data_IF_833253654374
#
_entry.id   IF_833253654374
#
_cell.length_a   1.000
_cell.length_b   1.000
_cell.length_c   1.000
_cell.angle_alpha   90.00
_cell.angle_beta   90.00
_cell.angle_gamma   90.00
#
_symmetry.space_group_name_H-M   'P 1'
#
loop_
_entity.id
_entity.type
_entity.pdbx_description
1 polymer ?
#
# COMPACT_ATOMS: atom_id res chain seq x y z
N UNK A 1 26.31 11.39 17.29
CA UNK A 1 26.02 11.03 16.06
C UNK A 1 24.33 10.85 16.38
N UNK A 2 23.31 12.30 15.36
CA UNK A 2 22.12 11.73 15.89
C UNK A 2 21.06 11.03 15.28
N UNK A 3 21.19 10.09 16.30
CA UNK A 3 19.94 8.90 15.78
C UNK A 3 18.35 10.07 15.17
N UNK A 4 18.39 10.12 14.22
CA UNK A 4 16.78 10.27 13.62
C UNK A 4 15.89 9.64 13.90
N UNK A 5 15.00 9.51 14.83
CA UNK A 5 14.45 8.84 14.83
C UNK A 5 12.92 9.02 13.67
N UNK A 6 12.76 7.62 13.07
CA UNK A 6 11.80 7.88 11.65
C UNK A 6 10.32 8.25 12.36
N UNK A 7 9.80 8.78 11.31
CA UNK A 7 8.49 9.53 11.91
C UNK A 7 7.98 8.00 12.15
N UNK A 8 6.70 8.34 13.11
CA UNK A 8 5.20 6.86 13.22
C UNK A 8 4.96 6.82 12.03
N UNK A 9 4.66 7.56 10.96
CA UNK A 9 3.82 7.23 9.97
C UNK A 9 4.66 7.85 8.54
N UNK A 10 5.01 6.67 8.01
CA UNK A 10 6.00 7.38 6.43
C UNK A 10 5.87 5.85 5.68
N UNK A 11 6.07 6.50 4.11
CA UNK A 11 6.45 5.90 3.26
C UNK A 11 8.21 5.66 2.69
N UNK A 12 8.44 4.76 2.75
CA UNK A 12 10.41 4.46 2.26
C UNK A 12 10.47 3.84 0.95
N UNK A 13 10.54 4.02 -0.05
CA UNK A 13 11.60 3.47 -1.13
C UNK A 13 12.62 2.58 -0.60
N UNK A 14 12.77 1.51 -1.87
CA UNK A 14 14.05 0.85 -1.43
C UNK A 14 14.03 -0.25 -2.86
N UNK A 15 15.65 -0.54 -3.12
CA UNK A 15 15.76 -1.10 -4.64
C UNK A 15 16.57 -2.63 -3.77
N UNK A 16 16.08 -3.69 -4.60
CA UNK A 16 17.33 -5.03 -4.26
C UNK A 16 18.35 -4.90 -5.21
N UNK A 17 19.30 -4.61 -4.82
CA UNK A 17 20.25 -4.78 -5.51
C UNK A 17 21.01 -5.44 -6.46
N UNK A 18 20.41 -6.87 -6.32
CA UNK A 18 20.96 -8.06 -6.67
C UNK A 18 20.21 -8.36 -8.33
N UNK A 19 18.91 -7.21 -8.48
CA UNK A 19 17.99 -7.74 -9.14
C UNK A 19 17.23 -6.41 -9.59
N UNK A 20 16.47 -6.13 -10.48
CA UNK A 20 15.57 -5.00 -11.20
C UNK A 20 14.36 -4.97 -10.91
N UNK A 21 14.28 -4.69 -9.04
CA UNK A 21 13.15 -4.64 -8.31
C UNK A 21 13.55 -3.77 -7.14
N UNK A 22 12.52 -3.06 -7.37
CA UNK A 22 12.25 -1.43 -6.49
C UNK A 22 11.13 -1.81 -5.91
N UNK A 23 10.95 -1.19 -4.62
CA UNK A 23 9.97 -1.40 -3.62
C UNK A 23 9.38 0.20 -2.58
N UNK A 24 8.75 -0.26 -1.89
CA UNK A 24 7.94 0.40 -0.81
C UNK A 24 7.63 -0.11 0.26
N UNK A 25 7.80 0.75 1.60
CA UNK A 25 6.84 0.23 2.19
C UNK A 25 6.58 1.40 3.40
N UNK A 26 5.15 1.28 3.58
CA UNK A 26 4.24 2.37 4.18
C UNK A 26 4.20 1.61 5.68
N UNK A 27 4.36 2.57 6.92
CA UNK A 27 3.66 2.03 7.65
C UNK A 27 2.52 3.69 8.28
N UNK A 28 1.70 3.04 9.05
CA UNK A 28 0.41 4.23 9.17
C UNK A 28 0.14 3.73 10.72
N UNK A 29 0.28 4.69 11.96
CA UNK A 29 -0.23 4.67 13.33
C UNK A 29 -0.92 5.52 13.38
N UNK A 30 -0.31 7.11 13.84
CA UNK A 30 -1.58 8.13 14.16
C UNK A 30 -2.29 8.35 12.79
N UNK A 31 -2.15 8.63 12.03
CA UNK A 31 -2.73 8.65 10.70
C UNK A 31 -3.55 7.66 10.38
N UNK A 32 -3.30 6.45 10.36
CA UNK A 32 -4.79 6.13 10.27
C UNK A 32 -5.61 5.69 11.44
N UNK A 33 -4.90 5.35 12.33
CA UNK A 33 -5.97 5.86 13.81
C UNK A 33 -6.80 6.76 13.97
N UNK A 34 -6.26 8.08 13.17
CA UNK A 34 -7.18 9.30 13.30
C UNK A 34 -8.10 9.00 11.78
N UNK A 35 -7.75 8.52 10.91
CA UNK A 35 -8.73 8.27 9.23
C UNK A 35 -9.95 7.48 10.03
N UNK A 36 -9.31 6.46 10.27
CA UNK A 36 -10.29 5.46 11.04
C UNK A 36 -11.32 5.80 12.09
N UNK A 37 -10.98 6.50 13.03
CA UNK A 37 -11.64 7.25 14.43
C UNK A 37 -12.61 8.07 13.91
N UNK A 38 -12.03 9.10 12.99
CA UNK A 38 -12.84 9.91 12.42
C UNK A 38 -14.79 10.00 12.30
N UNK A 39 -14.87 8.63 11.76
CA UNK A 39 -16.33 8.13 10.72
C UNK A 39 -16.76 7.22 11.89
N UNK A 40 -16.19 6.80 12.92
CA UNK A 40 -17.33 5.57 13.70
C UNK A 40 -17.28 4.41 12.62
N UNK A 41 -16.41 3.74 12.04
CA UNK A 41 -16.99 3.08 11.05
C UNK A 41 -17.13 1.42 11.40
N UNK A 42 -17.89 0.33 11.42
CA UNK A 42 -17.66 -0.41 11.44
C UNK A 42 -16.59 -1.35 11.10
N UNK A 43 -15.81 -2.26 11.76
CA UNK A 43 -14.63 -2.76 11.89
C UNK A 43 -14.32 -3.63 10.46
N UNK A 44 -15.26 -4.15 9.58
CA UNK A 44 -15.16 -4.31 8.21
C UNK A 44 -14.77 -3.40 7.44
N UNK A 45 -15.32 -2.41 7.75
CA UNK A 45 -15.43 -0.83 6.69
C UNK A 45 -14.05 -0.42 7.19
N UNK A 46 -13.35 -0.18 8.65
CA UNK A 46 -12.63 -0.05 8.92
C UNK A 46 -11.51 -0.53 8.36
N UNK A 47 -11.28 -1.91 7.87
CA UNK A 47 -10.03 -2.52 7.54
C UNK A 47 -9.85 -1.80 6.37
N UNK A 48 -10.94 -1.83 5.60
CA UNK A 48 -10.94 -1.37 4.05
C UNK A 48 -10.48 -0.04 3.35
N UNK A 49 -11.11 0.93 4.37
CA UNK A 49 -10.48 2.33 4.52
C UNK A 49 -8.80 2.08 5.08
N UNK A 50 -8.49 1.48 5.41
CA UNK A 50 -6.86 1.31 5.92
C UNK A 50 -6.30 1.00 4.96
N UNK A 51 -6.49 -0.13 4.51
CA UNK A 51 -6.00 -0.85 3.54
C UNK A 51 -6.03 0.24 2.12
N UNK A 52 -7.16 0.76 1.65
CA UNK A 52 -6.98 1.56 0.48
C UNK A 52 -6.09 2.60 1.00
N UNK A 53 -6.14 3.48 1.89
CA UNK A 53 -4.96 4.51 2.70
C UNK A 53 -3.93 4.29 2.82
N UNK A 54 -3.22 2.67 2.88
CA UNK A 54 -2.06 2.15 2.81
C UNK A 54 -1.70 2.18 0.95
N UNK A 55 -2.59 1.81 0.22
CA UNK A 55 -2.66 1.51 -1.21
C UNK A 55 -2.33 3.03 -1.99
N UNK A 56 -3.02 4.45 -1.59
CA UNK A 56 -3.10 4.92 -2.07
C UNK A 56 -1.08 5.75 -1.18
N UNK A 57 -0.95 5.67 -0.24
CA UNK A 57 0.36 6.17 -0.38
C UNK A 57 1.20 5.09 -0.56
N UNK A 58 1.38 3.86 -0.88
CA UNK A 58 2.19 3.00 -1.48
C UNK A 58 2.58 3.99 -2.86
N UNK A 59 1.72 4.17 -3.92
CA UNK A 59 1.34 4.49 -5.47
C UNK A 59 1.34 5.54 -5.33
N UNK A 60 1.08 6.62 -4.53
CA UNK A 60 1.43 8.29 -4.50
C UNK A 60 3.02 8.91 -4.73
N UNK A 61 3.23 8.04 -3.17
CA UNK A 61 4.87 8.31 -3.21
C UNK A 61 5.94 7.86 -4.51
N UNK A 62 4.92 7.46 -5.67
CA UNK A 62 5.86 7.42 -6.41
C UNK A 62 6.58 7.86 -7.88
N UNK A 63 4.72 9.49 -7.14
CA UNK A 63 5.30 10.52 -8.11
C UNK A 63 5.94 11.26 -7.91
N UNK A 64 6.41 11.70 -9.26
CA UNK A 64 7.78 12.23 -9.58
C UNK A 64 7.80 13.87 -9.69
N UNK A 65 6.27 14.42 -9.66
CA UNK A 65 5.91 15.77 -9.53
C UNK A 65 5.17 16.26 -8.75
N UNK A 66 4.48 17.50 -8.33
CA UNK A 66 3.66 17.42 -7.12
C UNK A 66 1.81 17.15 -8.04
N UNK A 67 1.11 16.82 -7.05
CA UNK A 67 0.38 16.19 -7.65
C UNK A 67 -0.60 15.37 -6.98
N UNK A 68 -1.98 15.28 -7.08
CA UNK A 68 -3.03 13.87 -6.54
C UNK A 68 -3.22 13.05 -6.85
N UNK A 69 -3.02 11.52 -5.82
CA UNK A 69 -3.01 10.21 -6.88
C UNK A 69 -4.12 9.83 -5.97
N UNK A 70 -5.69 9.21 -6.71
CA UNK A 70 -6.85 8.73 -5.90
C UNK A 70 -6.82 7.51 -6.45
N UNK A 71 -7.34 6.43 -5.03
CA UNK A 71 -7.34 5.26 -5.48
C UNK A 71 -9.00 5.74 -5.42
N UNK A 72 -10.10 4.91 -5.84
CA UNK A 72 -10.98 4.82 -5.99
C UNK A 72 -12.11 3.78 -6.17
N UNK A 73 -12.74 2.38 -5.52
CA UNK A 73 -13.12 1.90 -6.11
C UNK A 73 -15.26 2.29 -6.60
N UNK A 74 -15.91 1.51 -6.57
CA UNK A 74 -17.02 1.13 -6.77
C UNK A 74 -17.75 0.10 -6.88
N UNK A 75 -18.42 -0.44 -5.88
CA UNK A 75 -19.28 -1.51 -5.83
C UNK A 75 -20.58 -1.68 -5.83
N UNK A 76 -21.27 -2.43 -6.34
CA UNK A 76 -22.79 -3.06 -5.80
C UNK A 76 -23.19 -3.78 -4.22
N UNK A 77 -22.37 -3.44 -3.74
CA UNK A 77 -22.09 -4.25 -2.41
C UNK A 77 -22.68 -3.27 -0.94
N UNK A 78 -22.40 -3.71 0.12
CA UNK A 78 -22.84 -2.97 1.27
C UNK A 78 -22.20 -1.61 1.41
N UNK A 79 -20.59 -2.13 1.05
CA UNK A 79 -19.68 -0.59 0.92
C UNK A 79 -19.83 -0.33 -1.17
N UNK A 80 -20.81 0.70 -1.06
CA UNK A 80 -20.49 1.17 -2.66
C UNK A 80 -19.07 1.73 -2.95
N UNK A 81 -18.53 2.63 -2.22
CA UNK A 81 -17.21 3.50 -2.74
C UNK A 81 -16.17 3.28 -1.67
N UNK A 82 -15.34 3.58 -1.98
CA UNK A 82 -14.44 3.50 -1.32
C UNK A 82 -13.64 4.51 -1.60
N UNK A 83 -12.58 5.94 -1.28
CA UNK A 83 -11.98 6.90 -1.78
C UNK A 83 -10.71 6.91 -0.55
N UNK A 84 -9.45 7.16 -1.23
CA UNK A 84 -8.12 7.38 -0.57
C UNK A 84 -7.26 7.98 -1.55
N UNK A 85 -6.79 9.47 -1.03
CA UNK A 85 -6.03 10.38 -1.96
C UNK A 85 -4.74 10.03 -1.30
N UNK A 86 -3.69 10.29 -2.33
CA UNK A 86 -2.12 11.06 -1.52
C UNK A 86 -1.85 11.93 -2.36
N UNK A 87 -1.51 13.06 -1.72
CA UNK A 87 -1.28 14.54 -2.02
C UNK A 87 0.31 14.38 -1.87
N UNK A 88 1.14 14.84 -2.99
CA UNK A 88 2.67 15.15 -2.64
C UNK A 88 2.43 16.50 -1.51
N UNK A 89 3.65 16.53 -1.10
CA UNK A 89 4.88 15.12 -0.34
C UNK A 89 4.05 14.13 0.19
N UNK A 90 3.39 14.38 0.72
CA UNK A 90 2.94 13.17 1.88
C UNK A 90 1.91 13.24 3.03
N UNK A 91 0.55 13.98 2.30
CA UNK A 91 -0.60 14.02 3.10
C UNK A 91 -1.83 13.04 2.39
N UNK A 92 -2.34 12.07 3.37
CA UNK A 92 -3.19 11.30 2.84
C UNK A 92 -4.25 11.65 3.62
N UNK A 93 -5.48 10.84 2.86
CA UNK A 93 -7.06 10.66 3.71
C UNK A 93 -7.71 9.38 2.94
N UNK A 94 -8.99 9.08 3.27
CA UNK A 94 -9.13 8.00 3.03
C UNK A 94 -11.12 8.34 3.95
N UNK A 95 -11.93 7.90 3.07
CA UNK A 95 -13.33 7.81 3.18
C UNK A 95 -14.24 6.57 2.87
N UNK A 96 -15.23 6.30 3.32
CA UNK A 96 -15.65 5.04 2.52
C UNK A 96 -17.47 5.46 2.26
N UNK A 97 -18.40 5.25 1.56
CA UNK A 97 -19.76 5.20 1.54
C UNK A 97 -20.23 3.85 1.92
N UNK A 98 -21.07 3.40 3.07
CA UNK A 98 -21.65 2.27 2.72
C UNK A 98 -23.08 2.18 3.49
N UNK A 99 -23.44 1.18 3.42
CA UNK A 99 -25.23 0.71 4.23
C UNK A 99 -24.50 0.07 5.50
N UNK A 100 -24.99 0.93 6.59
CA UNK A 100 -24.82 0.11 7.81
C UNK A 100 -25.22 -1.05 8.26
N UNK A 101 -26.69 -1.33 7.61
CA UNK A 101 -27.54 -2.67 8.21
C UNK A 101 -27.43 -3.74 6.94
N UNK A 102 -26.53 -3.41 5.70
CA UNK A 102 -26.30 -4.48 5.03
C UNK A 102 -24.82 -5.19 5.71
N UNK A 103 -23.68 -3.87 5.90
CA UNK A 103 -22.54 -4.51 6.41
C UNK A 103 -23.08 -5.24 7.94
N UNK A 104 -24.05 -5.05 8.68
CA UNK A 104 -24.31 -5.62 10.35
C UNK A 104 -24.69 -7.02 9.91
N UNK A 105 -25.84 -7.28 8.66
CA UNK A 105 -26.29 -8.19 8.06
C UNK A 105 -25.32 -9.70 8.08
N UNK A 106 -23.86 -9.01 7.55
CA UNK A 106 -22.50 -10.26 7.20
C UNK A 106 -22.42 -10.71 8.01
N UNK A 107 -22.41 -10.36 8.89
CA UNK A 107 -21.79 -11.24 10.71
C UNK A 107 -19.85 -10.17 10.63
N UNK A 108 -19.46 -11.29 11.03
CA UNK A 108 -17.79 -10.35 12.05
C UNK A 108 -16.82 -10.20 10.73
N UNK A 109 -16.93 -11.17 10.16
CA UNK A 109 -15.68 -10.96 9.05
C UNK A 109 -16.16 -11.49 7.66
N UNK A 110 -16.84 -10.69 6.95
CA UNK A 110 -17.32 -10.61 5.74
C UNK A 110 -16.18 -10.78 4.76
N UNK A 111 -16.14 -11.49 3.96
CA UNK A 111 -14.87 -11.20 2.62
C UNK A 111 -15.01 -10.08 1.79
N UNK A 112 -13.73 -10.09 1.29
CA UNK A 112 -13.87 -8.18 0.38
C UNK A 112 -15.49 -8.21 -1.09
N UNK A 113 -15.16 -9.46 -1.39
CA UNK A 113 -16.40 -9.62 -2.59
C UNK A 113 -17.92 -9.08 -1.45
N UNK A 114 -18.41 -9.82 -0.22
CA UNK A 114 -18.86 -9.72 0.17
C UNK A 114 -19.62 -8.31 0.95
N UNK A 115 -18.54 -7.27 0.95
CA UNK A 115 -18.50 -5.93 1.52
C UNK A 115 -18.45 -5.19 0.24
N UNK A 116 -18.07 -5.40 -0.75
CA UNK A 116 -17.54 -4.63 -2.32
C UNK A 116 -18.61 -4.70 -3.47
N UNK A 117 -18.92 -6.03 -3.36
CA UNK A 117 -19.05 -6.82 -4.31
C UNK A 117 -18.35 -6.54 -6.22
N UNK A 118 -19.33 -6.92 -6.80
CA UNK A 118 -19.02 -6.36 -8.11
C UNK A 118 -18.80 -4.92 -8.61
N UNK A 119 -17.98 -4.54 -9.02
CA UNK A 119 -17.39 -3.16 -9.44
C UNK A 119 -15.95 -2.78 -10.16
N UNK A 120 -15.61 -1.72 -9.86
CA UNK A 120 -14.60 -1.63 -10.42
C UNK A 120 -13.59 -0.55 -9.72
N UNK A 121 -11.84 -1.05 -9.58
CA UNK A 121 -11.49 0.39 -9.43
C UNK A 121 -10.79 1.19 -10.48
N UNK A 122 -10.30 2.47 -9.59
CA UNK A 122 -10.05 3.36 -10.46
C UNK A 122 -8.63 4.07 -9.61
N UNK A 123 -7.92 4.11 -10.84
CA UNK A 123 -6.82 5.13 -10.22
C UNK A 123 -5.81 6.11 -10.90
N UNK A 124 -6.84 7.60 -10.50
CA UNK A 124 -6.41 8.82 -10.72
C UNK A 124 -4.69 9.83 -10.24
N UNK A 125 -4.21 10.14 -11.68
CA UNK A 125 -3.18 10.87 -11.13
C UNK A 125 -3.82 12.52 -11.54
N UNK A 126 -3.89 13.22 -10.84
CA UNK A 126 -4.25 14.68 -10.90
C UNK A 126 -2.82 15.52 -10.54
N UNK A 127 -2.09 15.93 -11.84
CA UNK A 127 -1.22 16.81 -11.43
C UNK A 127 -1.39 18.25 -11.19
N UNK A 128 0.05 18.95 -10.23
CA UNK A 128 -0.63 20.57 -10.32
C UNK A 128 -0.26 21.58 -11.33
N UNK A 129 0.53 20.61 -12.17
CA UNK A 129 1.11 21.68 -13.06
C UNK A 129 0.21 21.22 -14.72
N UNK A 130 0.39 21.62 -15.81
CA UNK A 130 -0.33 21.87 -16.82
C UNK A 130 0.25 20.71 -18.02
N UNK A 131 0.00 19.26 -16.87
CA UNK A 131 -0.42 17.77 -17.78
C UNK A 131 -1.23 17.31 -17.38
N UNK A 132 -1.58 16.59 -18.61
CA UNK A 132 -2.88 15.58 -18.75
C UNK A 132 -3.39 15.37 -17.32
N UNK A 133 -4.63 15.17 -16.84
CA UNK A 133 -4.81 14.36 -15.77
C UNK A 133 -5.24 12.60 -16.45
N UNK A 134 -4.65 11.60 -16.21
CA UNK A 134 -4.40 10.53 -15.89
C UNK A 134 -5.59 9.88 -15.12
N UNK A 135 -6.43 8.69 -15.67
CA UNK A 135 -7.03 7.88 -15.09
C UNK A 135 -7.23 6.22 -15.70
N UNK A 136 -6.66 5.11 -15.18
CA UNK A 136 -7.30 3.97 -15.51
C UNK A 136 -8.33 3.11 -14.67
N UNK A 137 -8.76 2.74 -15.30
CA UNK A 137 -10.34 2.01 -14.50
C UNK A 137 -10.43 0.25 -15.02
N UNK A 138 -10.13 -0.67 -14.15
CA UNK A 138 -10.10 -2.16 -14.02
C UNK A 138 -11.72 -2.68 -13.61
N UNK A 139 -12.00 -3.85 -13.66
CA UNK A 139 -12.93 -4.58 -13.03
C UNK A 139 -12.26 -5.10 -11.83
N UNK A 140 -13.11 -4.80 -10.46
CA UNK A 140 -12.61 -5.72 -9.43
C UNK A 140 -12.71 -7.09 -10.11
N UNK A 141 -12.56 -8.40 -9.72
CA UNK A 141 -12.33 -9.35 -10.12
C UNK A 141 -12.60 -10.78 -9.09
N UNK A 142 -12.40 -9.98 -7.88
CA UNK A 142 -12.15 -10.48 -6.68
C UNK A 142 -10.77 -10.20 -5.63
N UNK A 143 -11.08 -11.18 -4.60
CA UNK A 143 -9.41 -11.07 -3.78
C UNK A 143 -9.72 -10.24 -2.64
N UNK A 144 -9.21 -8.76 -3.66
CA UNK A 144 -9.31 -7.29 -2.31
C UNK A 144 -8.52 -6.25 -3.37
N UNK A 145 -8.69 -4.82 -2.83
CA UNK A 145 -7.98 -4.23 -3.10
C UNK A 145 -6.47 -4.57 -3.48
N UNK A 146 -5.88 -5.26 -3.19
CA UNK A 146 -4.23 -5.60 -3.16
C UNK A 146 -4.46 -6.00 -4.65
N UNK A 147 -5.37 -6.89 -5.08
CA UNK A 147 -5.43 -7.90 -5.89
C UNK A 147 -5.90 -7.08 -7.24
N UNK A 148 -6.92 -6.52 -7.06
CA UNK A 148 -7.49 -5.70 -7.79
C UNK A 148 -6.53 -4.48 -8.41
N UNK A 149 -5.36 -3.88 -7.69
CA UNK A 149 -4.45 -2.82 -7.56
C UNK A 149 -3.46 -3.50 -8.56
N UNK A 150 -3.16 -4.95 -8.53
CA UNK A 150 -1.81 -5.79 -8.92
C UNK A 150 -2.44 -6.29 -10.79
N UNK A 151 -3.72 -6.11 -10.73
CA UNK A 151 -4.33 -6.71 -12.05
C UNK A 151 -4.70 -5.31 -12.80
N UNK A 152 -4.94 -4.06 -11.90
CA UNK A 152 -4.17 -2.59 -12.33
C UNK A 152 -3.18 -2.77 -13.32
N UNK A 153 -2.00 -3.10 -12.58
CA UNK A 153 -0.88 -2.65 -13.15
C UNK A 153 -0.37 -3.77 -14.23
N UNK A 154 -0.74 -4.80 -14.11
CA UNK A 154 -0.28 -5.42 -15.30
C UNK A 154 -1.17 -5.10 -16.50
N UNK A 155 -2.65 -5.18 -16.49
CA UNK A 155 -3.55 -5.07 -17.46
C UNK A 155 -3.30 -3.56 -18.13
N UNK A 156 -2.70 -2.08 -16.93
CA UNK A 156 -3.16 -0.98 -17.92
C UNK A 156 -1.76 -0.22 -17.66
N UNK A 157 -0.57 -0.98 -17.26
CA UNK A 157 0.56 -0.35 -16.71
C UNK A 157 1.81 -1.26 -17.37
N UNK A 158 1.90 -2.49 -17.79
CA UNK A 158 2.10 -3.94 -18.11
C UNK A 158 3.22 -3.54 -17.21
N UNK A 159 3.44 -3.59 -15.60
CA UNK A 159 3.89 -3.13 -14.91
C UNK A 159 4.07 -4.95 -13.73
N UNK A 160 4.81 -5.76 -13.81
CA UNK A 160 4.42 -6.60 -12.82
C UNK A 160 5.02 -6.17 -11.81
N UNK A 161 3.43 -6.58 -10.42
CA UNK A 161 3.49 -6.07 -9.68
C UNK A 161 3.06 -6.85 -8.32
N UNK A 162 3.77 -6.68 -7.18
CA UNK A 162 2.82 -7.98 -5.97
C UNK A 162 3.24 -6.46 -4.94
N UNK A 163 1.70 -6.68 -4.13
CA UNK A 163 1.18 -6.02 -2.93
C UNK A 163 0.93 -6.68 -1.89
N UNK A 164 1.28 -6.47 -0.94
CA UNK A 164 0.94 -6.70 0.44
C UNK A 164 -0.10 -5.43 1.20
N UNK A 165 -0.69 -5.62 1.81
CA UNK A 165 -1.40 -4.34 3.16
C UNK A 165 -1.92 -5.12 3.90
N UNK A 166 -2.14 -4.68 5.30
CA UNK A 166 -2.41 -4.85 6.35
C UNK A 166 -2.98 -3.96 7.22
N UNK A 167 -4.17 -4.15 7.70
CA UNK A 167 -4.88 -2.95 8.98
C UNK A 167 -4.75 -4.12 10.15
N UNK A 168 -4.63 -3.69 11.56
CA UNK A 168 -4.93 -4.23 12.75
C UNK A 168 -5.36 -3.08 13.51
N UNK A 169 -5.99 -3.57 14.96
CA UNK A 169 -6.15 -3.24 16.03
C UNK A 169 -4.76 -3.33 17.09
N UNK A 170 -4.22 -2.82 17.44
CA UNK A 170 -3.65 -2.95 18.65
C UNK A 170 -3.49 -2.04 20.19
N UNK A 171 -3.89 -2.98 20.86
CA UNK A 171 -4.11 -2.70 22.50
C UNK A 171 -2.98 -2.20 23.22
N UNK A 172 -2.95 -0.77 23.13
CA UNK A 172 -1.83 0.36 23.74
C UNK A 172 -2.72 0.63 25.20
N UNK A 173 -1.62 0.85 26.19
CA UNK A 173 -1.67 1.06 27.51
C UNK A 173 -1.70 2.32 27.61
N UNK A 174 -3.09 3.01 27.81
CA UNK A 174 -3.18 4.64 27.87
C UNK A 174 -3.08 4.66 29.70
N UNK A 175 -3.29 5.78 30.10
CA UNK A 175 -3.59 6.28 31.07
C UNK A 175 -4.56 6.54 31.62
N UNK A 176 -5.45 6.03 31.26
CA UNK A 176 -7.25 5.29 31.64
C UNK A 176 -7.42 3.84 31.24
N UNK A 177 -6.62 3.19 31.03
CA UNK A 177 -7.08 2.02 30.48
C UNK A 177 -6.35 1.26 29.48
N UNK A 178 -6.77 0.43 28.78
CA UNK A 178 -6.78 -0.28 27.50
C UNK A 178 -7.14 0.64 26.84
N UNK A 179 -6.23 1.23 25.65
CA UNK A 179 -6.82 1.61 24.10
C UNK A 179 -6.71 0.90 23.07
N UNK A 180 -7.48 0.77 22.19
CA UNK A 180 -7.48 -0.12 20.82
C UNK A 180 -7.11 1.58 19.91
N UNK A 181 -5.60 1.03 19.28
CA UNK A 181 -5.42 1.92 18.26
C UNK A 181 -5.26 1.79 16.64
N UNK A 182 -5.76 1.82 15.73
CA UNK A 182 -5.61 1.49 14.31
C UNK A 182 -4.21 1.41 13.97
N UNK A 183 -3.86 0.58 13.30
CA UNK A 183 -2.43 0.76 12.73
C UNK A 183 -2.89 -0.26 11.32
N UNK A 184 -1.79 0.74 10.19
CA UNK A 184 -1.76 0.32 8.96
C UNK A 184 -0.18 0.01 8.25
N UNK A 185 -0.24 -1.27 7.41
CA UNK A 185 0.95 -1.19 6.50
C UNK A 185 0.76 -1.70 5.57
N UNK A 186 1.85 -1.89 4.64
CA UNK A 186 1.91 -2.83 3.70
C UNK A 186 3.30 -2.30 3.09
N UNK A 187 3.31 -3.25 1.41
CA UNK A 187 4.78 -3.24 0.98
C UNK A 187 4.14 -3.55 -0.46
N UNK A 188 4.92 -2.92 -1.46
CA UNK A 188 5.40 -3.48 -2.97
C UNK A 188 6.15 -3.21 -3.33
N UNK A 189 6.34 -4.73 -3.95
CA UNK A 189 7.65 -4.40 -5.10
C UNK A 189 6.95 -4.49 -6.86
N UNK A 190 7.66 -3.94 -7.22
CA UNK A 190 7.71 -3.69 -8.96
C UNK A 190 8.92 -4.26 -9.50
N UNK A 191 8.90 -5.25 -10.65
CA UNK A 191 9.49 -5.44 -11.64
C UNK A 191 9.59 -4.08 -12.59
N UNK A 192 11.12 -3.58 -12.64
CA UNK A 192 11.65 -2.43 -13.56
C UNK A 192 12.15 -3.56 -14.68
N UNK A 193 10.81 -3.49 -15.62
CA UNK A 193 11.80 -4.08 -17.10
C UNK A 193 12.42 -3.22 -17.89
N UNK A 194 13.55 -4.13 -18.45
CA UNK A 194 14.74 -3.31 -18.98
C UNK A 194 14.31 -2.40 -20.19
N UNK A 195 14.23 -1.28 -20.04
CA UNK A 195 13.81 -0.44 -20.98
C UNK A 195 14.79 -0.28 -22.17
N UNK A 196 14.73 -1.26 -23.17
CA UNK A 196 15.41 -0.79 -24.27
C UNK A 196 16.79 -1.06 -24.26
N UNK A 197 17.07 -2.05 -23.83
CA UNK A 197 19.10 -2.35 -23.91
C UNK A 197 20.07 -1.88 -23.47
N UNK A 198 19.25 -0.68 -22.19
CA UNK A 198 20.36 0.00 -21.59
C UNK A 198 20.44 -0.14 -19.84
N UNK A 199 21.13 -1.73 -19.42
CA UNK A 199 21.01 -2.24 -18.52
C UNK A 199 21.71 -0.89 -17.61
N UNK A 200 21.83 -0.48 -16.21
CA UNK A 200 22.64 -0.02 -15.97
C UNK A 200 23.81 -0.43 -15.33
N UNK A 201 25.04 -0.03 -15.67
CA UNK A 201 26.39 -0.88 -15.32
C UNK A 201 26.28 -1.86 -13.57
N UNK A 202 25.46 -1.98 -13.37
CA UNK A 202 25.41 -2.95 -12.31
C UNK A 202 25.71 -4.61 -12.34
N UNK A 203 27.25 -4.64 -11.90
CA UNK A 203 28.16 -5.48 -11.65
C UNK A 203 27.41 -6.88 -12.30
N UNK A 204 27.48 -7.27 -13.96
CA UNK A 204 26.78 -8.30 -14.64
C UNK A 204 28.16 -9.91 -13.89
N UNK A 205 27.66 -10.10 -13.28
CA UNK A 205 28.25 -11.18 -12.45
C UNK A 205 27.86 -12.77 -13.29
N UNK A 206 27.00 -12.29 -14.52
CA UNK A 206 26.78 -13.25 -15.40
C UNK A 206 25.43 -14.21 -14.80
N UNK A 207 25.09 -13.55 -13.94
CA UNK A 207 23.61 -14.00 -13.65
C UNK A 207 22.66 -13.82 -14.42
N UNK A 208 21.28 -14.81 -14.78
CA UNK A 208 20.32 -14.77 -15.78
C UNK A 208 19.26 -13.72 -14.72
N UNK A 209 18.98 -12.97 -15.31
CA UNK A 209 17.99 -12.13 -14.90
C UNK A 209 16.37 -12.23 -14.84
N UNK A 210 16.37 -13.69 -16.00
CA UNK A 210 14.87 -13.96 -16.32
C UNK A 210 14.27 -14.62 -14.81
N UNK A 211 15.08 -14.95 -13.79
CA UNK A 211 14.74 -15.72 -12.35
C UNK A 211 14.61 -14.75 -11.42
N UNK A 212 14.44 -13.39 -12.00
CA UNK A 212 15.13 -12.15 -10.37
C UNK A 212 13.73 -12.58 -10.01
N UNK A 213 12.57 -11.47 -11.21
CA UNK A 213 11.09 -11.45 -10.60
C UNK A 213 10.39 -12.55 -9.77
N UNK A 214 10.50 -13.80 -10.44
CA UNK A 214 9.69 -15.13 -9.67
C UNK A 214 10.36 -15.29 -8.37
N UNK A 215 11.59 -15.03 -7.88
CA UNK A 215 12.72 -15.41 -6.91
C UNK A 215 12.04 -14.20 -5.75
N UNK A 216 12.35 -12.91 -6.15
CA UNK A 216 11.44 -11.37 -5.24
C UNK A 216 10.17 -11.84 -5.10
N UNK A 217 9.41 -12.40 -6.11
CA UNK A 217 8.07 -12.82 -5.79
C UNK A 217 7.90 -13.82 -4.71
N UNK A 218 8.50 -15.29 -4.75
CA UNK A 218 8.75 -15.88 -3.52
C UNK A 218 9.59 -15.55 -2.79
N UNK A 219 10.32 -14.42 -1.92
CA UNK A 219 10.70 -14.44 -0.88
C UNK A 219 9.41 -12.99 -0.90
N UNK A 220 8.47 -12.36 -1.38
CA UNK A 220 7.61 -11.38 -1.38
C UNK A 220 6.54 -12.35 -0.33
N UNK A 221 5.94 -13.26 -1.41
CA UNK A 221 5.14 -14.01 -0.67
C UNK A 221 5.33 -14.20 0.60
N UNK A 222 6.33 -14.59 1.49
CA UNK A 222 6.63 -14.60 2.70
C UNK A 222 6.21 -14.02 3.93
N UNK A 223 6.09 -13.15 3.11
CA UNK A 223 4.84 -11.61 4.39
C UNK A 223 4.10 -11.92 5.10
N UNK A 224 3.95 -12.33 6.70
CA UNK A 224 3.10 -12.21 7.34
C UNK A 224 2.55 -11.23 7.47
N UNK A 225 1.16 -10.96 7.41
CA UNK A 225 0.32 -9.06 7.77
C UNK A 225 0.74 -8.99 8.98
N UNK A 226 1.17 -9.27 10.05
CA UNK A 226 1.74 -9.12 11.23
C UNK A 226 2.85 -7.97 10.92
N UNK A 227 3.34 -8.22 10.19
CA UNK A 227 5.07 -8.13 9.73
C UNK A 227 5.15 -6.59 9.22
N UNK A 228 3.71 -5.90 8.80
CA UNK A 228 3.43 -5.28 8.21
C UNK A 228 2.93 -4.04 9.21
N UNK A 229 2.06 -4.08 10.59
CA UNK A 229 1.76 -3.82 11.36
C UNK A 229 2.24 -3.59 12.52
N UNK A 230 2.87 -4.45 13.38
CA UNK A 230 3.54 -4.90 14.19
C UNK A 230 4.66 -3.43 14.79
N UNK A 231 4.73 -2.31 15.83
CA UNK A 231 5.21 -1.96 16.32
C UNK A 231 6.82 -1.82 16.58
N UNK A 232 6.73 -3.41 16.60
CA UNK A 232 8.38 -4.08 17.26
C UNK A 232 9.57 -4.47 15.81
N UNK A 233 8.44 -4.70 14.55
CA UNK A 233 8.77 -5.32 13.23
C UNK A 233 9.55 -3.95 12.33
N UNK A 234 10.56 -3.14 12.81
CA UNK A 234 11.40 -2.05 11.74
C UNK A 234 11.15 -2.47 10.14
N UNK A 235 11.00 -1.78 9.50
CA UNK A 235 10.85 -2.10 8.05
C UNK A 235 12.32 -2.23 7.47
N UNK A 236 13.11 -1.77 8.17
CA UNK A 236 14.53 -2.48 8.11
C UNK A 236 15.02 -3.99 8.05
N UNK A 237 14.39 -4.10 8.98
CA UNK A 237 14.75 -5.73 9.69
C UNK A 237 14.07 -6.63 8.74
N UNK A 238 12.44 -6.20 8.38
CA UNK A 238 11.37 -7.11 7.52
C UNK A 238 12.48 -7.15 5.81
N UNK A 239 13.01 -6.13 5.87
CA UNK A 239 13.93 -6.05 4.16
C UNK A 239 15.00 -6.71 4.36
N UNK A 240 15.55 -7.22 5.31
CA UNK A 240 16.80 -7.55 5.11
C UNK A 240 16.22 -8.83 5.65
N UNK A 241 15.30 -9.60 6.22
CA UNK A 241 15.09 -10.98 6.08
C UNK A 241 14.50 -11.27 4.96
N UNK A 242 13.87 -10.38 4.09
CA UNK A 242 13.65 -10.93 2.97
C UNK A 242 14.86 -10.70 1.91
N UNK A 243 15.68 -9.62 1.48
CA UNK A 243 16.31 -9.97 0.47
C UNK A 243 17.95 -9.34 1.30
N UNK A 244 18.45 -10.03 2.30
CA UNK A 244 19.73 -9.70 2.49
C UNK A 244 20.94 -10.47 1.63
N UNK A 245 20.49 -11.81 0.66
CA UNK A 245 21.38 -12.23 0.32
C UNK A 245 21.54 -11.47 -0.96
N UNK A 246 20.30 -10.83 -1.67
CA UNK A 246 20.61 -9.84 -2.63
C UNK A 246 20.63 -8.48 -2.76
N UNK A 247 21.43 -8.17 -1.58
CA UNK A 247 21.23 -6.67 -1.25
C UNK A 247 20.35 -5.85 -1.24
N UNK A 248 20.22 -4.71 -0.25
CA UNK A 248 18.90 -3.56 -0.35
C UNK A 248 19.52 -2.57 0.10
N UNK A 249 18.88 -1.57 -0.90
CA UNK A 249 19.23 0.08 -0.83
C UNK A 249 18.09 0.15 0.04
N UNK A 250 17.78 0.92 0.42
CA UNK A 250 17.00 2.00 1.15
C UNK A 250 17.17 3.56 1.14
N UNK A 251 15.98 4.31 0.68
CA UNK A 251 16.17 5.43 0.67
C UNK A 251 15.61 6.57 1.69
N UNK A 252 15.89 7.57 1.40
CA UNK A 252 14.99 8.15 2.87
C UNK A 252 13.66 8.23 2.82
N UNK A 253 12.80 8.40 4.22
CA UNK A 253 11.60 8.41 4.14
C UNK A 253 10.84 9.89 4.07
N UNK A 254 9.54 9.36 3.44
CA UNK A 254 8.78 10.92 3.23
C UNK A 254 7.91 10.62 4.62
N UNK A 255 7.59 11.21 5.33
CA UNK A 255 7.04 11.79 6.24
C UNK A 255 4.85 11.83 6.04
N UNK A 256 4.15 10.48 6.86
CA UNK A 256 2.84 10.83 6.29
C UNK A 256 2.17 11.92 7.40
N UNK A 257 1.52 12.39 6.16
CA UNK A 257 0.65 13.35 7.62
C UNK A 257 -0.87 12.98 7.23
N UNK A 258 -1.84 13.35 8.02
CA UNK A 258 -3.18 13.46 7.74
C UNK A 258 -3.60 14.91 7.45
N UNK A 259 -4.57 14.75 6.64
CA UNK A 259 -5.39 15.93 5.23
C UNK A 259 -6.55 16.32 6.22
#
# INVERSE_FOLDING_TARGET
>A
MVTVVAPADFVRSFQIEGMNVRGRVVHLTDVADRVIAAHGYPDPVSRLVGEALVLAALLGASLKFSGTLTVQTRGEGPVSMIVADFTSPGTVRACATFDAGRVASLGKSPSFDQLVGKGSIAITIDPDADMDRYQGVVPMEGGGLAESAMMYFDRSEQIPTAIRLSVATLSTRGAQGSELRWRAGGMLIQNLASLGGIQPASRDNGRDHEDDWPRAQALFSTIEPHELVDPQVEPERLLYRLFHEDGVRVFDVVPLTFA
#
